data_IF_764960568349
#
_entry.id   IF_764960568349
#
_cell.length_a   1.000
_cell.length_b   1.000
_cell.length_c   1.000
_cell.angle_alpha   90.00
_cell.angle_beta   90.00
_cell.angle_gamma   90.00
#
_symmetry.space_group_name_H-M   'P 1'
#
loop_
_entity.id
_entity.type
_entity.pdbx_description
1 polymer ?
#
# COMPACT_ATOMS: atom_id res chain seq x y z
N UNK A 1 -13.66 -1.22 4.20
CA UNK A 1 -12.57 -1.63 3.41
C UNK A 1 -12.84 -1.98 2.21
N UNK A 2 -12.39 -1.25 0.94
CA UNK A 2 -12.20 -1.55 -0.18
C UNK A 2 -11.00 -1.55 -0.88
N UNK A 3 -10.47 -2.36 -1.71
CA UNK A 3 -9.52 -2.39 -2.09
C UNK A 3 -9.26 -2.17 -4.53
N UNK A 4 -9.42 -1.22 -4.56
CA UNK A 4 -9.72 -1.49 -5.94
C UNK A 4 -8.74 -1.45 -7.13
N UNK A 5 -8.41 -2.34 -8.57
CA UNK A 5 -7.11 -2.52 -9.15
C UNK A 5 -7.74 -2.40 -10.17
N UNK A 6 -6.81 -1.41 -11.08
CA UNK A 6 -7.07 -1.27 -12.34
C UNK A 6 -5.72 -1.24 -12.93
N UNK A 7 -5.53 -1.45 -14.87
CA UNK A 7 -4.02 -1.56 -15.05
C UNK A 7 -3.61 -0.33 -14.52
N UNK A 8 -3.68 0.97 -14.63
CA UNK A 8 -3.07 2.26 -14.02
C UNK A 8 -3.10 2.65 -13.01
N UNK A 9 -3.79 1.84 -11.97
CA UNK A 9 -4.19 2.90 -10.42
C UNK A 9 -4.80 1.53 -9.74
N UNK A 10 -4.46 1.61 -8.07
CA UNK A 10 -4.64 0.92 -6.84
C UNK A 10 -5.42 2.02 -6.11
N UNK A 11 -6.36 2.28 -5.35
CA UNK A 11 -6.76 2.52 -4.12
C UNK A 11 -7.47 1.40 -3.14
N UNK A 12 -6.98 2.22 -2.01
CA UNK A 12 -7.89 1.51 -0.68
C UNK A 12 -8.74 2.55 0.14
N UNK A 13 -9.72 1.88 0.19
CA UNK A 13 -10.68 3.09 0.79
C UNK A 13 -11.21 2.11 2.18
N UNK A 14 -11.02 3.35 2.93
CA UNK A 14 -11.17 3.06 4.98
C UNK A 14 -12.78 3.59 5.15
N UNK A 15 -13.77 3.17 5.71
CA UNK A 15 -14.61 4.15 6.07
C UNK A 15 -15.34 5.40 5.28
N UNK A 16 -14.86 4.95 3.89
CA UNK A 16 -15.13 5.81 2.43
C UNK A 16 -14.39 6.49 2.10
N UNK A 17 -13.19 6.97 2.47
CA UNK A 17 -12.12 7.82 2.22
C UNK A 17 -11.09 6.96 1.50
N UNK A 18 -10.18 7.61 0.85
CA UNK A 18 -9.49 6.95 0.38
C UNK A 18 -8.20 7.44 0.84
N UNK A 19 -7.52 6.32 1.34
CA UNK A 19 -6.54 6.54 2.16
C UNK A 19 -5.29 6.04 1.62
N UNK A 20 -4.89 5.46 0.49
CA UNK A 20 -3.71 5.57 -0.57
C UNK A 20 -4.31 5.31 -1.79
N UNK A 21 -3.30 5.50 -2.62
CA UNK A 21 -3.50 5.18 -4.19
C UNK A 21 -1.93 4.75 -4.49
N UNK A 22 -2.17 3.91 -5.35
CA UNK A 22 -1.15 3.59 -6.27
C UNK A 22 -1.31 3.98 -7.31
N UNK A 23 -0.25 4.64 -8.55
CA UNK A 23 -0.38 4.62 -9.79
C UNK A 23 1.17 4.16 -10.65
N UNK A 24 0.82 4.00 -11.63
CA UNK A 24 1.47 3.20 -12.44
C UNK A 24 1.89 3.93 -13.38
N UNK A 25 3.24 4.23 -13.15
CA UNK A 25 4.44 4.87 -14.33
C UNK A 25 5.60 3.99 -14.90
N UNK A 26 6.12 4.29 -15.69
CA UNK A 26 7.08 3.85 -16.63
C UNK A 26 8.20 3.12 -15.87
N UNK A 27 8.60 3.78 -14.53
CA UNK A 27 9.68 3.23 -13.23
C UNK A 27 8.71 2.00 -12.08
N UNK A 28 7.47 1.81 -12.67
CA UNK A 28 6.51 0.92 -11.47
C UNK A 28 5.55 1.77 -10.78
N UNK A 29 5.30 1.30 -9.72
CA UNK A 29 4.21 1.65 -8.82
C UNK A 29 4.26 2.51 -7.66
N UNK A 30 4.17 4.07 -8.45
CA UNK A 30 4.17 4.95 -7.06
C UNK A 30 2.98 4.96 -5.98
N UNK A 31 3.03 4.53 -4.51
CA UNK A 31 2.05 4.61 -3.69
C UNK A 31 2.26 5.95 -3.06
N UNK A 32 1.43 6.39 -2.94
CA UNK A 32 1.04 7.58 -1.85
C UNK A 32 2.23 7.40 -0.48
N UNK A 33 2.04 6.68 -0.20
CA UNK A 33 2.70 5.66 1.45
C UNK A 33 4.10 5.25 1.36
N UNK A 34 4.69 5.58 -0.06
CA UNK A 34 6.05 4.97 -0.39
C UNK A 34 7.11 5.97 -1.29
N UNK A 35 8.34 6.30 -0.61
CA UNK A 35 9.18 7.57 -1.38
C UNK A 35 9.28 6.69 -2.82
N UNK A 36 9.37 5.77 -2.92
CA UNK A 36 10.58 4.63 -3.97
C UNK A 36 8.90 3.76 -4.97
N UNK A 37 9.47 3.47 -6.23
CA UNK A 37 8.59 2.70 -7.09
C UNK A 37 8.73 1.34 -6.54
N UNK A 38 7.65 0.58 -6.94
CA UNK A 38 7.42 -0.78 -6.35
C UNK A 38 6.85 -1.62 -7.35
N UNK A 39 7.25 -2.95 -7.44
CA UNK A 39 6.70 -3.59 -8.39
C UNK A 39 4.72 -4.09 -8.06
N UNK A 40 4.10 -4.52 -8.68
CA UNK A 40 2.99 -4.76 -7.97
C UNK A 40 2.29 -5.28 -7.03
N UNK A 41 3.22 -6.16 -6.59
CA UNK A 41 2.88 -6.68 -5.24
C UNK A 41 2.92 -6.00 -4.32
N UNK A 42 4.17 -5.37 -4.28
CA UNK A 42 4.73 -4.42 -3.02
C UNK A 42 4.33 -3.44 -3.02
N UNK A 43 3.33 -2.88 -4.26
CA UNK A 43 2.34 -1.50 -3.88
C UNK A 43 1.26 -2.14 -3.16
N UNK A 44 0.94 -3.57 -3.45
CA UNK A 44 -0.22 -3.81 -3.05
C UNK A 44 -0.45 -4.19 -1.30
N UNK A 45 0.76 -4.47 -0.95
CA UNK A 45 1.47 -4.98 0.56
C UNK A 45 1.13 -3.34 1.14
N UNK A 46 1.67 -2.29 0.45
CA UNK A 46 2.31 -1.32 0.79
C UNK A 46 0.55 -0.58 0.63
N UNK A 47 -0.33 -0.55 -0.03
CA UNK A 47 -1.73 0.05 0.66
C UNK A 47 -2.50 -1.30 1.68
N UNK A 48 -2.16 -2.47 1.97
CA UNK A 48 -2.67 -3.28 2.79
C UNK A 48 -2.09 -2.97 4.02
N UNK A 49 -0.63 -2.68 3.96
CA UNK A 49 -0.28 -1.98 5.51
C UNK A 49 -0.57 -0.67 5.97
N UNK A 50 -1.17 0.20 5.09
CA UNK A 50 -1.36 1.78 5.22
C UNK A 50 -2.72 1.47 5.42
N UNK A 51 -3.89 0.75 5.29
CA UNK A 51 -5.14 0.20 6.25
C UNK A 51 -4.47 -0.58 7.53
N UNK A 52 -4.15 -1.67 7.19
CA UNK A 52 -3.72 -2.54 8.78
C UNK A 52 -2.96 -1.53 9.82
N UNK A 53 -2.75 -0.41 9.19
CA UNK A 53 -1.70 0.21 10.53
C UNK A 53 -2.86 0.90 10.90
N UNK A 54 -3.94 1.86 10.20
CA UNK A 54 -4.92 2.61 10.81
C UNK A 54 -5.74 1.59 11.72
N UNK A 55 -6.04 0.47 10.99
CA UNK A 55 -7.10 -0.13 11.99
C UNK A 55 -6.36 -0.75 13.19
N UNK A 56 -5.35 -1.79 12.88
CA UNK A 56 -4.35 -2.15 14.43
C UNK A 56 -3.41 -1.66 14.85
N UNK A 57 -2.57 -0.40 14.74
CA UNK A 57 -1.82 0.20 14.79
C UNK A 57 -0.67 -0.27 14.45
N UNK A 58 0.43 0.34 14.85
CA UNK A 58 1.77 0.21 14.54
C UNK A 58 2.53 -0.76 15.05
N UNK A 59 1.86 -1.14 15.86
CA UNK A 59 2.70 -2.86 16.66
C UNK A 59 2.14 -3.65 16.60
N UNK A 60 1.27 -3.60 15.77
CA UNK A 60 0.48 -5.38 14.89
C UNK A 60 1.49 -6.02 14.37
N UNK A 61 1.58 -7.55 14.23
CA UNK A 61 3.27 -8.08 14.01
C UNK A 61 3.00 -8.12 12.36
N UNK A 62 1.37 -8.17 11.66
CA UNK A 62 1.76 -8.06 10.05
C UNK A 62 2.40 -6.26 9.64
N UNK A 63 2.12 -5.44 10.62
CA UNK A 63 2.17 -4.33 10.35
C UNK A 63 3.90 -4.41 10.29
N UNK A 64 5.12 -5.00 11.47
CA UNK A 64 5.93 -4.36 11.53
C UNK A 64 6.48 -5.41 10.59
N UNK A 65 6.44 -6.88 10.07
CA UNK A 65 6.77 -8.20 9.01
C UNK A 65 6.42 -7.26 7.65
N UNK A 66 5.23 -6.57 7.18
CA UNK A 66 4.90 -6.48 6.08
C UNK A 66 6.50 -4.86 5.68
N UNK A 67 6.50 -4.07 6.91
CA UNK A 67 7.31 -3.00 6.80
C UNK A 67 8.88 -3.39 6.80
N UNK A 68 9.29 -4.76 7.07
CA UNK A 68 10.63 -5.41 6.79
C UNK A 68 10.31 -5.94 5.46
N UNK A 69 9.53 -6.66 5.01
CA UNK A 69 9.22 -7.06 3.47
C UNK A 69 9.62 -5.69 2.43
N UNK A 70 8.88 -4.91 2.70
CA UNK A 70 8.75 -3.42 2.00
C UNK A 70 10.35 -2.68 2.01
N UNK A 71 10.92 -2.56 3.12
CA UNK A 71 12.51 -2.45 3.22
C UNK A 71 13.15 -3.23 2.36
N UNK A 72 13.17 -4.60 1.86
CA UNK A 72 14.14 -5.24 1.21
C UNK A 72 13.99 -5.09 0.15
N UNK A 73 12.57 -5.15 -0.69
CA UNK A 73 12.89 -4.46 -2.33
C UNK A 73 13.45 -3.10 -2.68
#
# INVERSE_FOLDING_TARGET
MSLKITEDKMTIVLDGETIATATRTDCGWHVTTSPRPLDRNSAITSLMLAERTITHGENDPCVIEWRRELARD
#
